data_IF_958527501728
#
_entry.id   IF_958527501728
#
_cell.length_a   1.000
_cell.length_b   1.000
_cell.length_c   1.000
_cell.angle_alpha   90.00
_cell.angle_beta   90.00
_cell.angle_gamma   90.00
#
_symmetry.space_group_name_H-M   'P 1'
#
loop_
_entity.id
_entity.type
_entity.pdbx_description
1 polymer ?
#
# COMPACT_ATOMS: atom_id res chain seq x y z
N UNK A 1 -19.42 -25.25 -23.31
CA UNK A 1 -18.86 -23.78 -23.11
C UNK A 1 -20.29 -23.24 -21.89
N UNK A 2 -19.76 -23.33 -20.73
CA UNK A 2 -20.82 -22.97 -19.46
C UNK A 2 -20.94 -21.01 -20.41
N UNK A 3 -22.22 -20.69 -19.79
CA UNK A 3 -22.39 -19.92 -20.24
C UNK A 3 -22.18 -19.15 -18.76
N UNK A 4 -21.69 -18.06 -18.88
CA UNK A 4 -21.53 -17.25 -17.14
C UNK A 4 -22.33 -16.62 -17.16
N UNK A 5 -22.94 -16.37 -15.94
CA UNK A 5 -24.69 -15.89 -15.92
C UNK A 5 -24.15 -14.37 -15.48
N UNK A 6 -24.88 -13.65 -15.74
CA UNK A 6 -24.68 -12.25 -15.63
C UNK A 6 -24.52 -11.82 -14.35
N UNK A 7 -25.39 -12.57 -13.03
CA UNK A 7 -24.83 -12.62 -11.61
C UNK A 7 -23.18 -12.99 -11.32
N UNK A 8 -22.72 -13.90 -11.91
CA UNK A 8 -21.31 -14.57 -11.81
C UNK A 8 -20.44 -13.19 -12.04
N UNK A 9 -20.95 -12.82 -13.27
CA UNK A 9 -19.63 -11.34 -13.68
C UNK A 9 -19.95 -10.43 -12.78
N UNK A 10 -21.04 -9.90 -12.43
CA UNK A 10 -21.27 -9.22 -11.24
C UNK A 10 -20.48 -9.46 -9.42
N UNK A 11 -20.56 -10.58 -9.53
CA UNK A 11 -19.95 -10.54 -8.22
C UNK A 11 -18.03 -10.82 -8.37
N UNK A 12 -18.00 -11.27 -9.59
CA UNK A 12 -16.37 -11.04 -9.89
C UNK A 12 -16.11 -9.52 -9.65
N UNK A 13 -16.87 -8.54 -10.61
CA UNK A 13 -16.32 -7.01 -10.46
C UNK A 13 -16.60 -6.48 -8.90
N UNK A 14 -17.38 -6.99 -7.90
CA UNK A 14 -17.92 -6.63 -6.51
C UNK A 14 -16.23 -7.07 -6.04
N UNK A 15 -16.30 -8.46 -6.32
CA UNK A 15 -14.53 -8.23 -5.48
C UNK A 15 -13.29 -7.91 -6.17
N UNK A 16 -13.66 -7.90 -7.35
CA UNK A 16 -12.10 -6.46 -7.87
C UNK A 16 -11.92 -5.23 -7.25
N UNK A 17 -13.38 -4.80 -7.21
CA UNK A 17 -13.38 -3.34 -6.40
C UNK A 17 -12.98 -3.77 -4.94
N UNK A 18 -13.74 -4.60 -4.08
CA UNK A 18 -13.01 -4.92 -3.00
C UNK A 18 -11.25 -4.64 -2.31
N UNK A 19 -11.06 -5.85 -3.72
CA UNK A 19 -9.21 -5.49 -3.48
C UNK A 19 -9.11 -4.61 -4.24
N UNK A 20 -9.44 -3.37 -4.52
CA UNK A 20 -8.50 -2.38 -5.43
C UNK A 20 -8.50 -1.70 -3.94
N UNK A 21 -9.51 -1.74 -2.98
CA UNK A 21 -9.98 -0.80 -2.48
C UNK A 21 -8.67 -1.00 -1.16
N UNK A 22 -8.83 -2.23 -1.00
CA UNK A 22 -8.07 -3.15 0.04
C UNK A 22 -6.24 -3.04 -0.29
N UNK A 23 -5.94 -2.87 -1.67
CA UNK A 23 -4.33 -2.49 -2.18
C UNK A 23 -4.57 -1.23 -2.00
N UNK A 24 -5.39 -0.23 -2.43
CA UNK A 24 -5.37 1.02 -2.53
C UNK A 24 -5.21 1.66 -0.76
N UNK A 25 -5.61 1.24 0.26
CA UNK A 25 -5.60 1.60 1.54
C UNK A 25 -3.92 1.25 1.98
N UNK A 26 -3.46 0.22 1.74
CA UNK A 26 -1.99 0.00 2.02
C UNK A 26 -1.07 0.77 0.67
N UNK A 27 -1.19 0.86 -0.14
CA UNK A 27 -0.37 1.53 -1.17
C UNK A 27 -0.65 3.05 -1.01
N UNK A 28 -1.90 3.69 -0.43
CA UNK A 28 -1.54 5.15 0.65
C UNK A 28 -0.85 5.12 1.46
N UNK A 29 -0.91 4.56 2.02
CA UNK A 29 0.09 4.27 3.73
C UNK A 29 0.82 3.50 3.99
N UNK A 30 2.21 3.65 3.24
CA UNK A 30 3.18 2.51 3.34
C UNK A 30 3.88 2.90 4.57
N UNK A 31 3.62 3.42 4.88
CA UNK A 31 4.33 3.48 7.12
C UNK A 31 3.33 1.86 7.81
N UNK A 32 1.98 2.21 7.50
CA UNK A 32 1.17 1.22 8.50
C UNK A 32 1.51 -0.03 7.51
N UNK A 33 1.96 -0.04 6.46
CA UNK A 33 2.03 -1.24 5.34
C UNK A 33 3.21 -2.36 6.48
N UNK A 34 4.47 -1.10 6.15
CA UNK A 34 5.68 -1.52 6.97
C UNK A 34 5.96 -1.97 8.34
N UNK A 35 4.79 -1.77 8.89
CA UNK A 35 4.49 -2.28 10.49
C UNK A 35 3.93 -2.86 10.95
N UNK A 36 2.21 -3.19 10.26
CA UNK A 36 1.35 -4.29 10.42
C UNK A 36 1.66 -4.98 8.97
N UNK A 37 2.06 -5.24 8.21
CA UNK A 37 2.12 -6.23 7.48
C UNK A 37 3.39 -7.13 7.33
N UNK A 38 4.48 -5.96 7.98
CA UNK A 38 5.98 -6.41 7.57
C UNK A 38 6.59 -6.69 8.79
N UNK A 39 5.55 -6.38 9.99
CA UNK A 39 6.07 -6.35 11.27
C UNK A 39 7.44 -5.51 11.49
N UNK A 40 7.94 -4.40 10.91
CA UNK A 40 8.96 -3.71 11.45
C UNK A 40 8.37 -2.67 12.01
N UNK A 41 9.37 -2.37 13.47
CA UNK A 41 9.14 -1.52 13.81
C UNK A 41 9.66 -0.43 13.80
N UNK A 42 9.06 0.93 12.81
CA UNK A 42 9.46 2.02 12.33
C UNK A 42 9.57 2.98 13.69
N UNK A 43 10.34 3.79 13.82
CA UNK A 43 10.81 5.42 14.48
C UNK A 43 10.34 6.52 13.59
N UNK A 44 9.94 7.34 14.12
CA UNK A 44 8.80 9.00 13.40
C UNK A 44 9.72 9.16 11.97
N UNK A 45 11.68 9.42 12.14
CA UNK A 45 11.75 10.11 10.90
C UNK A 45 11.48 8.96 9.88
N UNK A 46 11.80 7.34 9.87
CA UNK A 46 11.81 6.41 9.19
C UNK A 46 10.04 6.71 8.60
N UNK A 47 9.09 6.99 9.05
CA UNK A 47 7.69 7.27 8.92
C UNK A 47 7.34 8.31 7.75
N UNK A 48 7.92 9.36 8.28
CA UNK A 48 7.83 10.61 7.24
C UNK A 48 8.88 10.45 6.67
N UNK A 49 10.20 9.69 5.97
CA UNK A 49 10.74 9.50 4.96
C UNK A 49 10.12 8.36 4.15
N UNK A 50 9.20 7.40 4.59
CA UNK A 50 8.40 6.80 3.48
C UNK A 50 7.69 7.33 3.06
N UNK A 51 6.75 8.47 3.88
CA UNK A 51 5.46 8.95 3.46
C UNK A 51 6.04 9.53 2.16
N UNK A 52 7.35 10.59 2.19
CA UNK A 52 7.78 11.79 1.41
C UNK A 52 8.41 10.55 0.26
N UNK A 53 9.15 9.73 -0.04
CA UNK A 53 9.27 8.54 -0.90
C UNK A 53 8.30 8.53 -1.50
N UNK A 54 7.03 7.78 -0.85
CA UNK A 54 6.10 7.88 -1.94
C UNK A 54 4.79 8.90 -2.53
N UNK A 55 5.36 10.15 -2.01
CA UNK A 55 4.91 11.43 -2.77
C UNK A 55 5.51 12.05 -3.70
N UNK A 56 6.48 11.65 -3.35
CA UNK A 56 7.80 12.37 -4.73
C UNK A 56 8.29 11.66 -5.32
N UNK A 57 8.54 11.43 -6.38
CA UNK A 57 9.06 11.24 -7.41
C UNK A 57 10.74 11.26 -7.38
N UNK A 58 11.16 12.27 -6.82
CA UNK A 58 12.73 12.30 -7.08
C UNK A 58 12.76 12.91 -5.34
N UNK A 59 13.28 12.55 -4.59
CA UNK A 59 13.13 12.72 -3.28
C UNK A 59 14.83 12.10 -2.58
N UNK A 60 15.36 13.58 -1.80
CA UNK A 60 16.94 13.00 -1.27
C UNK A 60 16.82 13.59 -0.15
N UNK A 61 17.24 12.30 0.59
CA UNK A 61 17.12 12.41 2.42
C UNK A 61 18.81 12.35 2.58
N UNK A 62 19.51 13.35 2.88
CA UNK A 62 21.01 13.50 3.59
C UNK A 62 20.77 12.77 4.96
N UNK A 63 20.98 11.79 5.54
CA UNK A 63 21.64 11.11 6.46
C UNK A 63 22.67 10.95 7.05
N UNK A 64 22.63 11.53 8.51
CA UNK A 64 24.15 11.32 9.27
C UNK A 64 23.71 10.04 9.85
N UNK A 65 25.13 8.97 9.62
CA UNK A 65 25.49 7.85 10.03
C UNK A 65 25.57 8.00 12.33
N UNK A 66 24.86 7.66 12.71
CA UNK A 66 24.79 7.56 14.23
C UNK A 66 26.03 6.49 14.36
N UNK A 67 27.34 6.97 15.36
CA UNK A 67 27.93 5.44 15.70
C UNK A 67 27.39 5.61 16.94
#
# INVERSE_FOLDING_TARGET
>A
MKKTNNSDLDYFQQREENLMEWVGFWRKNPQIFAEEYLGIHLFLYQKILLYMMNKVNLFMYIAARGY
#
